data_IF_977484270695
#
_entry.id   IF_977484270695
#
_cell.length_a   1.000
_cell.length_b   1.000
_cell.length_c   1.000
_cell.angle_alpha   90.00
_cell.angle_beta   90.00
_cell.angle_gamma   90.00
#
_symmetry.space_group_name_H-M   'P 1'
#
loop_
_entity.id
_entity.type
_entity.pdbx_description
1 polymer ?
#
# COMPACT_ATOMS: atom_id res chain seq x y z
N UNK A 1 -49.70 59.39 1.04
CA UNK A 1 -48.87 59.40 2.15
C UNK A 1 -48.92 58.11 2.89
N UNK A 2 -47.31 57.25 2.85
CA UNK A 2 -47.00 56.63 3.43
C UNK A 2 -48.11 54.85 4.31
N UNK A 3 -48.08 54.27 3.99
CA UNK A 3 -47.21 52.55 4.52
C UNK A 3 -46.15 51.88 4.20
N UNK A 4 -45.14 51.99 4.47
CA UNK A 4 -44.10 51.54 4.23
C UNK A 4 -43.37 50.17 4.33
N UNK A 5 -43.23 48.89 3.45
CA UNK A 5 -43.23 47.91 3.19
C UNK A 5 -41.80 47.39 4.13
N UNK A 6 -41.96 46.50 5.11
CA UNK A 6 -41.27 46.13 5.81
C UNK A 6 -40.29 44.79 5.32
N UNK A 7 -38.99 45.39 5.54
CA UNK A 7 -37.95 45.05 4.53
C UNK A 7 -36.97 43.22 5.30
N UNK A 8 -37.37 42.44 4.21
CA UNK A 8 -37.04 40.64 4.11
C UNK A 8 -35.36 41.10 4.33
N UNK A 9 -34.96 40.74 6.02
CA UNK A 9 -33.34 40.99 6.14
C UNK A 9 -32.74 39.49 5.52
N UNK A 10 -32.16 39.34 4.69
CA UNK A 10 -30.62 38.77 4.53
C UNK A 10 -30.60 37.76 4.87
N UNK A 11 -30.02 36.90 4.44
CA UNK A 11 -29.00 35.30 3.52
C UNK A 11 -27.76 35.84 4.73
N UNK A 12 -27.12 34.66 4.71
CA UNK A 12 -25.71 34.70 4.98
C UNK A 12 -25.05 33.17 4.80
N UNK A 13 -24.91 32.66 4.00
CA UNK A 13 -24.35 31.18 3.65
C UNK A 13 -23.06 31.21 4.24
N UNK A 14 -22.97 30.46 5.36
CA UNK A 14 -21.52 30.10 6.03
C UNK A 14 -21.07 29.08 5.21
N UNK A 15 -20.07 29.32 4.74
CA UNK A 15 -19.26 27.91 3.73
C UNK A 15 -17.85 27.81 4.59
N UNK A 16 -17.77 27.57 5.50
CA UNK A 16 -16.43 27.62 6.00
C UNK A 16 -15.63 26.78 5.26
N UNK A 17 -14.67 27.05 4.79
CA UNK A 17 -13.69 26.16 4.57
C UNK A 17 -13.07 24.76 5.25
N UNK A 18 -13.58 23.79 5.18
CA UNK A 18 -13.11 22.63 5.70
C UNK A 18 -12.21 21.61 4.35
N UNK A 19 -11.92 22.29 3.51
CA UNK A 19 -11.50 21.21 2.91
C UNK A 19 -10.39 20.65 2.64
N UNK A 20 -9.39 20.86 3.70
CA UNK A 20 -7.88 20.20 4.10
C UNK A 20 -7.93 18.97 4.92
N UNK A 21 -9.02 18.14 5.47
CA UNK A 21 -8.94 17.42 6.42
C UNK A 21 -9.04 16.30 5.62
N UNK A 22 -9.92 16.27 4.17
CA UNK A 22 -10.03 14.64 3.33
C UNK A 22 -8.70 14.76 2.92
N UNK A 23 -7.67 15.79 2.79
CA UNK A 23 -6.79 15.06 1.41
C UNK A 23 -5.40 14.36 2.97
N UNK A 24 -5.15 14.73 3.98
CA UNK A 24 -4.55 14.06 4.82
C UNK A 24 -5.51 12.70 5.13
N UNK A 25 -6.20 12.50 5.06
CA UNK A 25 -6.89 11.18 5.26
C UNK A 25 -6.72 10.43 3.93
N UNK A 26 -7.14 10.87 2.58
CA UNK A 26 -6.14 10.20 1.19
C UNK A 26 -4.38 9.99 0.89
N UNK A 27 -3.86 11.02 1.89
CA UNK A 27 -2.24 10.73 1.89
C UNK A 27 -2.18 9.45 2.73
N UNK A 28 -2.97 9.36 3.96
CA UNK A 28 -2.45 8.50 4.87
C UNK A 28 -3.69 6.76 4.34
N UNK A 29 -4.02 7.15 3.19
CA UNK A 29 -4.76 5.55 2.75
C UNK A 29 -4.39 5.22 1.21
N UNK A 30 -2.77 5.31 1.09
CA UNK A 30 -2.68 4.61 0.06
C UNK A 30 -1.82 3.77 0.35
N UNK A 31 -3.39 2.50 0.48
CA UNK A 31 -3.08 1.10 0.24
C UNK A 31 -2.25 0.44 -1.16
N UNK A 32 -0.98 0.31 -0.85
CA UNK A 32 0.12 -0.01 -1.87
C UNK A 32 -0.20 -1.08 -2.23
N UNK A 33 -1.03 -1.82 -3.44
CA UNK A 33 -1.42 -2.40 -4.15
C UNK A 33 -0.59 -4.17 -3.73
N UNK A 34 -1.29 -4.95 -2.87
CA UNK A 34 -0.42 -6.18 -2.69
C UNK A 34 0.23 -6.84 -4.27
N UNK A 35 1.19 -6.95 -4.52
CA UNK A 35 1.43 -7.70 -5.83
C UNK A 35 2.46 -8.82 -5.43
N UNK A 36 2.01 -10.19 -6.45
CA UNK A 36 2.65 -11.29 -5.80
C UNK A 36 3.94 -11.63 -5.67
N UNK A 37 4.36 -11.71 -4.58
CA UNK A 37 6.17 -12.27 -4.42
C UNK A 37 6.61 -12.98 -6.04
N UNK A 38 7.61 -12.71 -6.34
CA UNK A 38 8.93 -12.85 -7.06
C UNK A 38 10.43 -13.76 -6.73
N UNK A 39 10.53 -14.97 -6.91
CA UNK A 39 11.75 -15.29 -6.97
C UNK A 39 12.49 -15.83 -7.71
N UNK A 40 13.54 -15.80 -7.27
CA UNK A 40 14.83 -16.28 -8.51
C UNK A 40 15.70 -17.10 -7.62
N UNK A 41 16.07 -18.32 -7.84
CA UNK A 41 17.25 -19.51 -7.50
C UNK A 41 18.12 -19.10 -8.02
N UNK A 42 19.55 -19.46 -6.79
CA UNK A 42 20.60 -19.19 -7.53
C UNK A 42 21.60 -20.45 -7.93
N UNK A 43 22.61 -20.70 -8.17
CA UNK A 43 23.25 -22.00 -8.43
C UNK A 43 23.52 -22.54 -6.80
N UNK A 44 23.72 -23.82 -6.34
CA UNK A 44 23.85 -24.51 -5.49
C UNK A 44 25.55 -24.26 -5.54
N UNK A 45 26.57 -23.73 -4.00
CA UNK A 45 27.60 -23.82 -3.99
C UNK A 45 28.04 -24.56 -2.64
N UNK A 46 29.72 -24.65 -2.71
CA UNK A 46 30.02 -25.27 -1.75
C UNK A 46 29.70 -27.11 -1.82
N UNK A 47 29.35 -27.20 -2.52
CA UNK A 47 28.67 -28.80 -2.73
C UNK A 47 29.74 -30.03 -2.52
N UNK A 48 29.46 -30.89 -0.75
CA UNK A 48 30.19 -31.68 -0.71
C UNK A 48 29.28 -33.13 -0.93
N UNK A 49 30.01 -34.17 -0.04
CA UNK A 49 29.23 -35.17 -0.21
C UNK A 49 28.06 -35.35 0.76
N UNK A 50 28.08 -34.20 1.55
CA UNK A 50 26.79 -34.68 2.23
C UNK A 50 26.18 -33.58 2.46
N UNK A 51 26.72 -31.93 1.90
CA UNK A 51 25.81 -30.74 2.12
C UNK A 51 26.43 -30.14 0.99
N UNK A 52 25.48 -28.96 1.01
CA UNK A 52 25.67 -28.38 -0.15
C UNK A 52 24.72 -26.63 0.44
N UNK A 53 24.95 -25.38 -0.38
CA UNK A 53 24.60 -23.93 0.18
C UNK A 53 23.20 -24.11 -0.83
N UNK A 54 22.11 -23.25 -0.77
CA UNK A 54 21.06 -22.91 -2.11
C UNK A 54 21.05 -21.43 -1.71
N UNK A 55 21.31 -20.98 -2.90
CA UNK A 55 21.10 -19.87 -3.12
C UNK A 55 20.06 -19.05 -3.56
N UNK A 56 19.30 -17.80 -2.61
CA UNK A 56 18.05 -17.35 -3.95
C UNK A 56 17.63 -15.91 -3.46
N UNK A 57 16.52 -15.94 -4.30
CA UNK A 57 16.56 -13.85 -3.78
C UNK A 57 14.50 -14.00 -3.84
N UNK A 58 14.21 -13.73 -2.28
CA UNK A 58 12.53 -13.37 -2.62
C UNK A 58 12.27 -11.54 -2.53
N UNK A 59 11.25 -11.51 -3.33
CA UNK A 59 10.81 -10.32 -3.72
C UNK A 59 9.36 -10.73 -3.05
N UNK A 60 9.32 -9.93 -1.47
CA UNK A 60 8.17 -10.05 -0.93
C UNK A 60 6.47 -9.22 -1.47
N UNK A 61 7.03 -7.94 -1.81
CA UNK A 61 6.24 -7.01 -2.92
C UNK A 61 5.38 -6.77 -1.49
N UNK A 62 6.16 -5.97 -0.44
CA UNK A 62 5.33 -5.52 0.33
C UNK A 62 3.93 -6.27 1.37
N UNK A 63 4.23 -7.65 1.42
CA UNK A 63 3.34 -8.49 2.13
C UNK A 63 3.96 -9.47 2.57
N UNK A 64 4.12 -9.29 3.92
CA UNK A 64 4.29 -11.01 4.58
C UNK A 64 4.50 -12.20 3.60
N UNK A 65 5.35 -12.73 3.29
CA UNK A 65 5.49 -14.14 2.54
C UNK A 65 6.33 -15.11 3.26
N UNK A 66 5.86 -16.20 3.35
CA UNK A 66 6.43 -17.16 3.35
C UNK A 66 7.22 -18.11 2.94
N UNK A 67 9.07 -18.39 2.92
CA UNK A 67 9.52 -19.50 2.11
C UNK A 67 10.10 -20.25 2.83
N UNK A 68 10.53 -21.48 1.77
CA UNK A 68 11.06 -22.55 1.88
C UNK A 68 11.81 -23.08 0.62
N UNK A 69 13.34 -23.40 0.99
CA UNK A 69 14.07 -24.37 -0.13
C UNK A 69 13.61 -26.06 -0.38
N UNK A 70 12.95 -26.53 -1.45
CA UNK A 70 12.98 -27.90 -1.21
C UNK A 70 14.16 -28.79 -2.34
N UNK A 71 14.32 -29.61 -1.74
CA UNK A 71 15.89 -30.54 -2.29
C UNK A 71 15.41 -31.67 -2.28
N UNK A 72 16.33 -32.15 -3.48
CA UNK A 72 15.73 -33.58 -3.84
C UNK A 72 17.11 -34.41 -4.59
N UNK A 73 17.25 -35.68 -5.42
CA UNK A 73 18.12 -36.02 -6.08
C UNK A 73 17.86 -35.96 -7.08
N UNK A 74 19.11 -35.34 -8.10
CA UNK A 74 18.71 -35.52 -9.43
C UNK A 74 18.36 -36.39 -9.99
N UNK A 75 17.58 -36.36 -11.43
CA UNK A 75 17.24 -37.09 -12.55
C UNK A 75 17.85 -37.73 -13.23
#
# INVERSE_FOLDING_TARGET
MRRGAVSKRRIRAGLGALALVPLLVAALAATAAAALPSVTTGPATGVGTTSATLTGKVNPNNLATTYFFQYGRTR
#
